data_IF_778815228968
#
_entry.id   IF_778815228968
#
_cell.length_a   1.000
_cell.length_b   1.000
_cell.length_c   1.000
_cell.angle_alpha   90.00
_cell.angle_beta   90.00
_cell.angle_gamma   90.00
#
_symmetry.space_group_name_H-M   'P 1'
#
loop_
_entity.id
_entity.type
_entity.pdbx_description
1 polymer ?
#
# COMPACT_ATOMS: atom_id res chain seq x y z
N UNK A 1 66.71 -11.89 49.07
CA UNK A 1 65.99 -12.35 47.15
C UNK A 1 65.15 -11.12 47.61
N UNK A 2 64.94 -10.33 46.33
CA UNK A 2 63.61 -9.25 46.42
C UNK A 2 63.12 -9.54 44.85
N UNK A 3 61.81 -10.05 45.08
CA UNK A 3 61.15 -10.22 43.34
C UNK A 3 60.06 -8.77 43.61
N UNK A 4 60.66 -8.37 42.43
CA UNK A 4 59.86 -6.91 42.13
C UNK A 4 58.51 -7.68 41.06
N UNK A 5 57.68 -7.15 41.29
CA UNK A 5 55.96 -7.66 40.91
C UNK A 5 55.73 -6.46 40.27
N UNK A 6 55.98 -6.42 38.80
CA UNK A 6 55.33 -5.14 37.89
C UNK A 6 53.82 -5.31 37.41
N UNK A 7 52.72 -5.02 38.23
CA UNK A 7 51.83 -5.23 37.51
C UNK A 7 51.37 -4.47 36.48
N UNK A 8 50.83 -4.61 35.51
CA UNK A 8 51.13 -3.98 34.23
C UNK A 8 49.06 -3.85 33.62
N UNK A 9 48.81 -2.65 34.14
CA UNK A 9 47.21 -2.35 34.27
C UNK A 9 46.82 -1.85 32.73
N UNK A 10 46.43 -2.54 32.09
CA UNK A 10 45.93 -2.27 30.70
C UNK A 10 44.24 -1.31 30.73
N UNK A 11 44.01 -0.21 30.09
CA UNK A 11 42.76 0.54 30.13
C UNK A 11 42.01 -0.44 29.48
N UNK A 12 40.99 -1.51 29.18
CA UNK A 12 40.32 -1.35 28.00
C UNK A 12 39.21 0.16 27.87
N UNK A 13 39.55 0.80 26.89
CA UNK A 13 38.95 1.89 26.33
C UNK A 13 37.90 1.09 25.31
N UNK A 14 36.69 0.70 26.35
CA UNK A 14 35.31 0.52 24.47
C UNK A 14 35.02 1.38 24.26
N UNK A 15 35.52 1.87 23.05
CA UNK A 15 34.94 3.17 21.89
C UNK A 15 33.47 2.63 21.88
N UNK A 16 32.40 3.14 22.50
CA UNK A 16 31.07 2.91 22.25
C UNK A 16 30.90 3.70 20.81
N UNK A 17 30.67 3.41 19.77
CA UNK A 17 30.30 4.05 18.46
C UNK A 17 28.90 5.05 19.18
N UNK A 18 29.02 5.87 18.76
CA UNK A 18 27.66 6.35 18.81
C UNK A 18 26.12 6.09 18.49
N UNK A 19 25.45 5.43 18.84
CA UNK A 19 24.23 4.65 18.47
C UNK A 19 23.61 5.56 17.96
N UNK A 20 23.54 5.08 16.34
CA UNK A 20 22.86 5.93 15.31
C UNK A 20 21.28 6.17 16.02
N UNK A 21 20.75 7.89 16.24
CA UNK A 21 19.47 7.92 16.50
C UNK A 21 18.54 6.79 15.99
N UNK A 22 17.43 6.32 16.63
CA UNK A 22 16.96 5.40 16.33
C UNK A 22 15.86 6.23 15.14
N UNK A 23 16.19 5.31 14.21
CA UNK A 23 15.73 6.74 12.66
C UNK A 23 13.96 6.49 12.82
N UNK A 24 13.37 7.51 12.79
CA UNK A 24 11.64 8.37 12.86
C UNK A 24 11.27 6.75 12.38
N UNK A 25 10.05 6.32 12.94
CA UNK A 25 9.22 5.58 11.96
C UNK A 25 8.21 6.29 10.82
N UNK A 26 8.58 5.67 9.31
CA UNK A 26 8.12 6.56 8.17
C UNK A 26 6.97 5.84 7.87
N UNK A 27 5.88 6.84 7.58
CA UNK A 27 4.52 6.14 7.29
C UNK A 27 4.01 6.86 5.92
N UNK A 28 3.43 6.03 5.36
CA UNK A 28 2.61 6.26 4.19
C UNK A 28 0.92 6.87 4.49
N UNK A 29 0.84 8.16 5.06
CA UNK A 29 -0.53 8.68 5.36
C UNK A 29 -1.25 8.35 4.51
N UNK A 30 -2.00 7.98 4.62
CA UNK A 30 -3.68 7.60 3.73
C UNK A 30 -4.89 8.93 3.91
N UNK A 31 -4.47 9.71 2.97
CA UNK A 31 -5.54 11.09 3.01
C UNK A 31 -6.46 11.50 2.07
N UNK A 32 -7.20 12.10 2.24
CA UNK A 32 -8.06 12.76 1.54
C UNK A 32 -6.90 13.55 0.25
N UNK A 33 -7.57 13.06 -1.13
CA UNK A 33 -7.19 14.23 -2.39
C UNK A 33 -6.62 15.74 -2.34
N UNK A 34 -8.04 16.04 -1.03
CA UNK A 34 -7.80 17.32 -1.00
C UNK A 34 -6.62 18.06 0.25
N UNK A 35 -6.34 17.01 0.55
CA UNK A 35 -4.91 17.23 1.11
C UNK A 35 -3.88 16.61 0.36
N UNK A 36 -3.47 17.08 -0.87
CA UNK A 36 -2.64 16.62 -1.36
C UNK A 36 -1.55 17.36 -1.44
N UNK A 37 -0.47 16.93 -1.07
CA UNK A 37 0.89 17.82 -0.97
C UNK A 37 1.69 17.40 -2.53
N UNK A 38 2.75 18.15 -2.95
CA UNK A 38 3.72 18.03 -4.16
C UNK A 38 4.69 16.60 -4.24
N UNK A 39 4.71 16.07 -3.17
CA UNK A 39 5.28 14.39 -2.77
C UNK A 39 3.92 13.64 -2.83
N UNK A 40 2.53 13.82 -2.79
CA UNK A 40 1.66 12.58 -3.43
C UNK A 40 1.64 11.95 -4.01
N UNK A 41 0.84 10.50 -3.88
CA UNK A 41 1.46 9.71 -4.89
C UNK A 41 -0.21 9.16 -4.91
N UNK A 42 -1.14 8.85 -6.23
CA UNK A 42 -2.04 8.41 -6.12
C UNK A 42 -2.23 7.07 -6.11
N UNK A 43 -3.08 6.39 -5.38
CA UNK A 43 -3.39 4.88 -5.69
C UNK A 43 -3.85 4.52 -6.72
N UNK A 44 -3.74 2.91 -7.54
CA UNK A 44 -3.92 2.93 -8.88
C UNK A 44 -5.69 2.70 -8.36
N UNK A 45 -6.79 2.96 -9.59
CA UNK A 45 -8.33 3.05 -9.48
C UNK A 45 -8.40 4.25 -8.30
N UNK A 46 -8.33 4.44 -7.13
CA UNK A 46 -8.24 6.01 -6.49
C UNK A 46 -8.67 7.24 -7.05
N UNK A 47 -9.51 7.80 -6.42
CA UNK A 47 -9.72 9.27 -7.26
C UNK A 47 -9.89 9.92 -5.82
N UNK A 48 -10.39 9.97 -5.06
CA UNK A 48 -10.46 10.66 -3.59
C UNK A 48 -9.33 10.29 -2.56
N UNK A 49 -8.33 9.36 -2.75
CA UNK A 49 -7.39 9.35 -2.19
C UNK A 49 -5.93 8.96 -2.30
N UNK A 50 -4.93 10.02 -1.62
CA UNK A 50 -3.53 9.52 -1.98
C UNK A 50 -2.72 8.97 -1.03
N UNK A 51 -1.81 8.55 -1.10
CA UNK A 51 -0.50 8.24 -0.24
C UNK A 51 0.47 9.46 -0.18
N UNK A 52 0.50 10.09 1.29
CA UNK A 52 1.65 11.05 1.57
C UNK A 52 2.97 10.47 2.21
N UNK A 53 3.97 11.10 2.09
CA UNK A 53 5.30 10.49 2.90
C UNK A 53 5.02 11.25 4.24
N UNK A 54 5.01 10.22 5.48
CA UNK A 54 4.89 11.13 6.42
C UNK A 54 6.06 10.63 7.64
N UNK A 55 6.28 11.14 8.57
CA UNK A 55 6.66 11.09 10.15
C UNK A 55 5.83 11.08 11.00
N UNK A 56 5.71 10.48 12.25
CA UNK A 56 4.88 9.84 13.46
C UNK A 56 5.94 10.94 14.35
N UNK A 57 4.95 11.93 14.71
CA UNK A 57 5.33 13.07 15.68
C UNK A 57 4.55 12.66 17.61
N UNK A 58 4.39 13.99 18.20
CA UNK A 58 3.82 13.48 19.50
C UNK A 58 2.58 14.32 19.25
N UNK A 59 2.59 14.89 18.08
CA UNK A 59 0.93 15.47 17.81
C UNK A 59 0.03 14.27 16.98
N UNK A 60 0.86 13.83 15.86
CA UNK A 60 0.29 12.59 14.88
C UNK A 60 1.17 12.41 13.43
N UNK A 61 0.74 12.25 12.74
CA UNK A 61 1.04 12.64 11.13
C UNK A 61 1.60 13.63 10.37
N UNK A 62 3.28 13.94 10.86
CA UNK A 62 3.22 15.14 9.71
C UNK A 62 3.79 14.85 8.49
N UNK A 63 3.32 14.99 7.44
CA UNK A 63 3.84 15.05 6.02
C UNK A 63 4.82 15.59 6.05
N UNK A 64 5.83 15.25 4.77
CA UNK A 64 7.25 15.52 4.43
C UNK A 64 7.17 16.59 3.22
N UNK A 65 8.03 17.97 3.65
CA UNK A 65 8.39 18.26 2.91
C UNK A 65 8.78 17.89 1.53
N UNK A 66 8.94 18.54 0.34
CA UNK A 66 9.60 17.86 -0.72
C UNK A 66 11.82 18.30 -0.09
N UNK A 67 11.79 19.10 1.24
CA UNK A 67 13.21 19.34 1.08
C UNK A 67 13.32 18.45 2.16
N UNK A 68 12.66 17.95 3.00
CA UNK A 68 12.43 16.54 3.94
C UNK A 68 12.57 15.44 3.62
N UNK A 69 12.15 15.13 2.93
CA UNK A 69 12.02 14.31 1.91
C UNK A 69 13.61 14.01 1.29
N UNK A 70 13.73 14.66 0.25
CA UNK A 70 15.10 15.17 0.06
C UNK A 70 16.30 14.64 0.91
N UNK A 71 16.48 14.96 1.97
CA UNK A 71 17.51 15.18 3.22
C UNK A 71 17.12 13.62 3.75
N UNK A 72 15.87 12.78 2.97
CA UNK A 72 15.65 11.52 3.89
C UNK A 72 17.19 10.83 2.73
N UNK A 73 17.17 11.53 1.99
CA UNK A 73 18.37 10.30 0.47
C UNK A 73 17.89 9.26 -0.03
N UNK A 74 16.45 9.26 0.37
CA UNK A 74 15.49 8.13 -0.25
C UNK A 74 15.23 7.96 -1.51
N UNK A 75 15.14 7.42 -2.76
CA UNK A 75 14.14 7.48 -3.59
C UNK A 75 12.52 7.04 -3.06
N UNK A 76 11.57 7.35 -3.32
CA UNK A 76 10.28 6.92 -3.22
C UNK A 76 9.81 5.50 -3.20
N UNK A 77 10.64 4.42 -4.27
CA UNK A 77 10.41 3.10 -3.75
C UNK A 77 11.11 2.70 -2.37
N UNK A 78 12.16 3.19 -2.09
CA UNK A 78 12.68 2.64 -0.67
C UNK A 78 12.20 3.47 0.47
N UNK A 79 11.38 4.52 0.27
CA UNK A 79 10.37 5.40 1.54
C UNK A 79 9.65 4.21 2.02
N UNK A 80 8.96 3.93 0.87
CA UNK A 80 7.18 2.88 0.33
C UNK A 80 7.85 1.68 1.08
N UNK A 81 8.81 1.22 0.90
CA UNK A 81 9.60 -0.46 1.77
C UNK A 81 9.44 -0.09 3.28
N UNK A 82 10.32 0.88 3.15
CA UNK A 82 10.39 1.36 4.95
C UNK A 82 9.06 1.50 5.60
N UNK A 83 8.60 2.43 5.05
CA UNK A 83 7.04 2.57 5.09
C UNK A 83 6.26 1.79 5.63
N UNK A 84 6.08 0.55 4.76
CA UNK A 84 5.12 -1.03 4.28
C UNK A 84 5.82 -2.05 5.81
N UNK A 85 6.86 -1.25 6.34
CA UNK A 85 8.07 -2.59 6.94
C UNK A 85 7.44 -2.01 8.21
N UNK A 86 7.49 -0.44 8.32
CA UNK A 86 6.52 0.05 9.62
C UNK A 86 5.19 -0.58 10.26
N UNK A 87 4.16 -0.32 9.25
CA UNK A 87 2.87 -1.03 8.68
C UNK A 87 2.77 -2.02 8.94
N UNK A 88 3.45 -3.28 8.77
CA UNK A 88 3.90 -4.84 9.09
C UNK A 88 4.13 -4.65 10.40
N UNK A 89 4.92 -3.71 11.09
CA UNK A 89 5.28 -4.32 12.59
C UNK A 89 4.24 -3.83 13.30
N UNK A 90 3.17 -2.16 13.02
CA UNK A 90 2.30 -2.34 13.79
C UNK A 90 0.91 -3.49 13.62
N UNK A 91 0.75 -3.04 12.41
CA UNK A 91 -0.15 -5.00 12.39
C UNK A 91 -0.01 -6.15 12.97
N UNK A 92 1.22 -6.52 13.25
CA UNK A 92 1.69 -7.85 14.57
C UNK A 92 0.99 -7.29 15.58
N UNK A 93 0.70 -6.00 16.20
CA UNK A 93 0.48 -5.68 17.49
C UNK A 93 -0.71 -5.85 17.76
N UNK A 94 -1.78 -5.59 16.76
CA UNK A 94 -3.31 -5.39 16.20
C UNK A 94 -3.50 -6.32 16.90
N UNK A 95 -5.05 -6.98 17.62
CA UNK A 95 -5.79 -8.10 17.44
C UNK A 95 -7.17 -7.30 16.76
N UNK A 96 -7.69 -7.76 15.54
CA UNK A 96 -8.55 -7.95 14.91
C UNK A 96 -10.01 -8.38 15.75
N UNK A 97 -10.68 -7.90 15.76
CA UNK A 97 -12.38 -7.61 15.98
C UNK A 97 -13.32 -8.74 14.70
N UNK A 98 -13.47 -9.77 14.92
CA UNK A 98 -14.15 -10.80 13.65
C UNK A 98 -15.29 -10.70 13.97
N UNK A 99 -16.30 -10.02 13.13
CA UNK A 99 -17.95 -9.75 13.13
C UNK A 99 -18.16 -11.27 12.50
N UNK A 100 -18.93 -11.61 13.03
CA UNK A 100 -19.78 -13.36 12.47
C UNK A 100 -21.34 -12.85 12.63
N UNK A 101 -21.66 -13.57 11.68
CA UNK A 101 -22.94 -13.89 11.21
C UNK A 101 -24.40 -14.79 12.61
N UNK A 102 -25.05 -15.35 12.89
CA UNK A 102 -26.09 -16.22 13.40
C UNK A 102 -25.35 -17.53 13.02
N UNK A 103 -24.77 -17.94 11.96
CA UNK A 103 -24.50 -19.00 11.58
C UNK A 103 -22.97 -19.30 11.96
N UNK A 104 -22.41 -18.11 12.69
CA UNK A 104 -21.07 -18.37 12.71
C UNK A 104 -19.68 -18.20 11.68
N UNK A 105 -20.34 -17.73 10.07
CA UNK A 105 -19.21 -17.36 9.75
C UNK A 105 -18.79 -15.84 9.42
N UNK A 106 -17.62 -15.71 9.05
CA UNK A 106 -16.94 -14.03 9.26
C UNK A 106 -17.59 -13.60 8.52
N UNK A 107 -18.61 -12.00 8.50
CA UNK A 107 -18.73 -11.18 8.15
C UNK A 107 -17.59 -9.90 7.61
N UNK A 108 -17.46 -9.35 8.37
CA UNK A 108 -15.99 -8.56 8.51
C UNK A 108 -14.83 -8.84 9.49
N UNK A 109 -13.67 -7.89 9.28
CA UNK A 109 -13.08 -7.59 10.55
C UNK A 109 -13.09 -6.03 10.51
N UNK A 110 -12.64 -5.39 12.07
CA UNK A 110 -12.24 -4.30 12.62
C UNK A 110 -11.18 -4.29 12.85
N UNK A 111 -9.94 -3.59 12.57
CA UNK A 111 -8.58 -2.97 13.11
C UNK A 111 -8.76 -1.50 13.80
N UNK A 112 -9.05 -1.56 14.99
CA UNK A 112 -8.63 -0.43 15.41
C UNK A 112 -7.58 -0.08 16.15
N UNK A 113 -7.30 0.91 16.57
CA UNK A 113 -5.85 1.44 17.82
C UNK A 113 -5.75 2.78 17.83
N UNK A 114 -4.79 3.55 18.82
CA UNK A 114 -4.57 4.66 18.73
C UNK A 114 -3.78 5.41 17.92
N UNK A 115 -2.79 4.38 17.26
CA UNK A 115 -1.59 4.88 15.99
C UNK A 115 -2.17 4.93 15.00
N UNK A 116 -1.66 6.32 14.53
CA UNK A 116 -1.95 6.59 13.44
C UNK A 116 -1.38 6.00 12.24
N UNK A 117 -0.59 4.34 12.25
CA UNK A 117 -0.22 4.00 11.62
C UNK A 117 -1.45 2.94 10.90
N UNK A 118 -2.47 2.81 11.59
CA UNK A 118 -3.33 1.76 11.39
C UNK A 118 -4.22 1.63 10.05
N UNK A 119 -4.06 3.29 9.58
CA UNK A 119 -5.00 2.94 8.24
C UNK A 119 -4.35 2.77 6.85
N UNK A 120 -2.87 3.25 7.17
CA UNK A 120 -0.96 2.20 6.11
C UNK A 120 -0.90 0.61 6.17
N UNK A 121 -1.53 0.27 7.31
CA UNK A 121 -1.59 -1.37 7.26
C UNK A 121 -2.13 -1.97 6.18
N UNK A 122 -3.35 -1.68 5.54
CA UNK A 122 -3.68 -2.25 4.44
C UNK A 122 -2.52 -2.43 3.19
N UNK A 123 -1.59 -1.77 2.89
CA UNK A 123 -0.30 -1.34 1.45
C UNK A 123 0.37 -2.79 2.07
N UNK A 124 0.80 -2.84 3.57
CA UNK A 124 2.29 -4.14 3.70
C UNK A 124 1.48 -5.60 3.16
N UNK A 125 2.41 -6.37 2.69
CA UNK A 125 1.99 -7.63 2.01
C UNK A 125 1.20 -8.42 3.31
N UNK A 126 1.85 -8.63 4.27
CA UNK A 126 1.23 -9.27 5.80
C UNK A 126 -0.11 -9.15 5.99
N UNK A 127 -0.84 -7.66 5.34
CA UNK A 127 -2.32 -7.75 5.50
C UNK A 127 -3.10 -8.23 4.81
N UNK A 128 -2.76 -9.19 3.72
CA UNK A 128 -3.44 -9.80 2.30
C UNK A 128 -3.20 -11.90 2.98
N UNK A 129 -2.16 -11.58 4.08
CA UNK A 129 -1.36 -12.65 4.31
C UNK A 129 -2.40 -13.22 5.61
N UNK A 130 -3.17 -12.21 6.51
CA UNK A 130 -3.74 -12.60 7.62
C UNK A 130 -4.99 -12.48 7.32
N UNK A 131 -5.66 -11.69 6.12
CA UNK A 131 -7.11 -11.80 6.28
C UNK A 131 -7.64 -12.24 4.77
N UNK A 132 -6.74 -13.25 4.36
CA UNK A 132 -7.04 -13.77 3.13
C UNK A 132 -7.81 -15.53 3.72
N UNK A 133 -7.24 -16.02 5.04
CA UNK A 133 -7.94 -16.93 5.24
C UNK A 133 -9.49 -16.96 5.44
N UNK A 134 -10.14 -16.07 6.43
CA UNK A 134 -11.34 -15.85 6.85
C UNK A 134 -12.20 -15.18 5.23
N UNK A 135 -11.78 -14.57 4.47
CA UNK A 135 -12.14 -13.93 4.03
C UNK A 135 -11.90 -13.85 2.59
N UNK A 136 -10.90 -14.66 2.26
CA UNK A 136 -10.58 -14.70 0.67
C UNK A 136 -9.53 -14.12 0.37
N UNK A 137 -9.25 -14.28 -1.38
CA UNK A 137 -8.05 -14.07 -1.92
C UNK A 137 -8.34 -12.65 -2.29
N UNK A 138 -9.28 -11.74 -2.30
CA UNK A 138 -9.80 -10.39 -2.18
C UNK A 138 -10.33 -9.72 -1.34
N UNK A 139 -9.49 -8.99 -0.83
CA UNK A 139 -10.48 -8.30 0.74
C UNK A 139 -10.92 -6.79 -0.31
N UNK A 140 -11.80 -6.47 0.58
CA UNK A 140 -12.19 -4.77 0.23
C UNK A 140 -11.94 -4.73 1.74
N UNK A 141 -11.14 -3.10 1.71
CA UNK A 141 -10.71 -2.15 3.13
C UNK A 141 -11.96 -0.82 2.74
N UNK A 142 -12.19 -0.68 4.12
CA UNK A 142 -12.56 0.52 3.77
C UNK A 142 -11.43 1.46 5.50
N UNK A 143 -11.16 2.73 5.07
CA UNK A 143 -10.71 3.34 6.62
C UNK A 143 -11.03 4.99 6.35
N UNK A 144 -12.07 4.94 7.04
CA UNK A 144 -12.62 6.41 7.44
C UNK A 144 -11.80 7.70 7.80
N UNK A 145 -10.84 6.70 8.91
CA UNK A 145 -9.85 7.81 9.47
C UNK A 145 -8.49 6.65 9.79
N UNK A 146 -7.87 7.37 10.42
CA UNK A 146 -6.22 7.06 10.45
C UNK A 146 -6.18 6.11 11.43
N UNK A 147 -7.61 5.35 12.63
CA UNK A 147 -7.04 4.90 13.54
C UNK A 147 -8.25 3.18 13.14
N UNK A 148 -9.11 3.61 12.11
CA UNK A 148 -10.56 2.37 12.12
C UNK A 148 -9.80 1.68 10.36
N UNK A 149 -9.87 0.37 10.76
CA UNK A 149 -10.11 -0.35 9.21
C UNK A 149 -11.16 -1.48 9.34
N UNK A 150 -11.90 -1.31 7.99
CA UNK A 150 -13.06 -2.20 8.34
C UNK A 150 -12.58 -3.29 7.11
N UNK A 151 -12.39 -4.62 7.38
CA UNK A 151 -12.08 -5.35 6.55
C UNK A 151 -13.01 -6.38 6.15
N UNK A 152 -13.47 -6.07 4.78
CA UNK A 152 -14.49 -7.43 4.19
C UNK A 152 -14.13 -8.81 3.14
N UNK A 153 -14.60 -9.52 2.91
CA UNK A 153 -14.61 -10.75 1.78
C UNK A 153 -15.05 -9.59 0.54
N UNK A 154 -14.43 -10.12 -0.70
CA UNK A 154 -14.89 -9.45 -1.93
C UNK A 154 -16.72 -9.01 -2.59
N UNK A 155 -17.15 -10.37 -1.98
CA UNK A 155 -19.04 -10.68 -2.34
C UNK A 155 -19.42 -10.59 -1.13
N UNK A 156 -19.35 -9.72 -0.29
CA UNK A 156 -20.26 -9.09 1.09
C UNK A 156 -21.09 -8.00 0.25
N UNK A 157 -21.90 -7.97 0.63
CA UNK A 157 -23.60 -7.60 0.61
C UNK A 157 -24.02 -6.10 1.24
N UNK A 158 -23.55 -6.13 2.22
CA UNK A 158 -23.60 -4.99 3.23
C UNK A 158 -23.40 -4.10 3.08
N UNK A 159 -22.54 -3.35 1.86
CA UNK A 159 -22.10 -2.12 1.41
C UNK A 159 -22.94 -0.97 1.75
N UNK A 160 -24.12 -0.75 1.02
CA UNK A 160 -25.04 -0.13 1.10
C UNK A 160 -25.28 0.27 2.83
N UNK A 161 -25.44 -0.68 3.80
CA UNK A 161 -26.19 -0.30 4.94
C UNK A 161 -24.63 0.00 5.94
N UNK A 162 -23.44 -0.40 5.08
CA UNK A 162 -22.09 0.08 5.80
C UNK A 162 -21.90 1.54 5.47
N UNK A 163 -22.20 1.77 4.37
CA UNK A 163 -22.04 3.37 3.81
C UNK A 163 -22.15 4.26 4.27
N UNK A 164 -23.51 4.32 5.10
CA UNK A 164 -23.43 5.26 5.80
C UNK A 164 -22.71 5.46 7.14
N UNK A 165 -22.61 4.69 8.07
CA UNK A 165 -21.26 4.29 9.15
C UNK A 165 -20.15 4.89 8.65
N UNK A 166 -19.30 4.53 7.37
CA UNK A 166 -18.59 4.72 7.08
C UNK A 166 -18.18 6.63 6.70
N UNK A 167 -19.30 7.14 6.26
CA UNK A 167 -19.96 8.32 5.92
C UNK A 167 -19.86 9.38 7.52
N UNK A 168 -20.63 8.56 8.10
CA UNK A 168 -20.85 9.40 9.79
C UNK A 168 -18.98 9.41 10.21
N UNK A 169 -18.57 8.43 10.48
CA UNK A 169 -17.54 8.01 11.25
C UNK A 169 -15.94 9.05 10.37
N UNK A 170 -16.17 9.43 8.56
CA UNK A 170 -15.64 10.16 8.07
C UNK A 170 -15.81 11.18 8.81
N UNK A 171 -16.70 11.72 8.62
CA UNK A 171 -17.13 13.40 9.04
C UNK A 171 -17.09 13.27 10.27
N UNK A 172 -17.16 12.77 10.98
CA UNK A 172 -16.55 12.96 12.55
C UNK A 172 -15.64 12.98 13.16
N UNK A 173 -14.44 12.63 11.96
CA UNK A 173 -12.88 12.15 12.35
C UNK A 173 -12.39 13.55 12.59
N UNK A 174 -11.70 13.75 13.60
CA UNK A 174 -10.35 14.65 13.34
C UNK A 174 -9.04 14.16 12.49
N UNK A 175 -8.98 13.26 11.73
CA UNK A 175 -8.25 12.80 10.96
C UNK A 175 -8.93 12.01 9.85
N UNK A 176 -9.87 12.14 8.97
CA UNK A 176 -10.46 11.62 8.18
C UNK A 176 -9.10 11.18 7.13
N UNK A 177 -9.76 9.74 6.82
CA UNK A 177 -8.89 9.34 5.36
C UNK A 177 -9.57 8.94 3.97
N UNK A 178 -10.50 8.38 3.83
CA UNK A 178 -11.37 8.10 2.77
C UNK A 178 -12.67 7.83 3.01
N UNK A 179 -13.22 7.64 2.08
CA UNK A 179 -14.42 7.70 1.36
C UNK A 179 -14.46 6.43 0.79
N UNK A 180 -13.32 6.17 0.38
CA UNK A 180 -13.20 4.84 -0.84
C UNK A 180 -13.21 3.41 -0.05
N UNK A 181 -13.75 2.57 -1.29
CA UNK A 181 -13.34 1.10 -1.18
C UNK A 181 -12.23 0.70 -1.50
N UNK A 182 -11.12 -0.11 -0.99
CA UNK A 182 -10.04 -0.44 -1.44
C UNK A 182 -10.00 -2.00 -1.92
N UNK A 183 -9.51 -2.42 -2.74
CA UNK A 183 -9.23 -3.96 -2.76
C UNK A 183 -7.97 -4.32 -2.98
N UNK A 184 -7.80 -5.32 -2.19
CA UNK A 184 -6.44 -5.71 -1.41
C UNK A 184 -6.51 -7.43 -1.97
N UNK A 185 -5.11 -7.29 -2.59
CA UNK A 185 -4.83 -8.73 -3.19
C UNK A 185 -2.93 -9.24 -2.93
N UNK A 186 -3.26 -10.03 -4.10
CA UNK A 186 -1.13 -10.33 -4.13
C UNK A 186 -0.83 -9.53 -4.64
N UNK A 187 -1.48 -9.22 -5.86
CA UNK A 187 -1.16 -8.05 -6.73
C UNK A 187 -1.42 -6.44 -5.78
N UNK A 188 -1.53 -6.03 -4.53
CA UNK A 188 -1.54 -4.85 -4.41
C UNK A 188 -2.46 -4.58 -4.20
N UNK A 189 -2.79 -3.05 -4.09
CA UNK A 189 -4.33 -2.09 -3.33
C UNK A 189 -4.81 -1.27 -4.56
N UNK A 190 -5.58 -1.22 -4.94
CA UNK A 190 -6.72 -0.49 -5.83
C UNK A 190 -7.79 0.20 -5.23
N UNK A 191 -8.29 1.22 -5.41
CA UNK A 191 -9.21 1.79 -5.72
C UNK A 191 -10.94 1.02 -6.58
N UNK A 192 -11.37 0.93 -6.01
CA UNK A 192 -13.36 0.04 -6.54
C UNK A 192 -14.58 1.17 -6.73
N UNK A 193 -14.47 1.86 -6.03
CA UNK A 193 -15.71 2.69 -5.82
C UNK A 193 -15.14 3.66 -4.88
N UNK A 194 -16.83 4.45 -4.44
CA UNK A 194 -16.32 5.96 -3.31
C UNK A 194 -17.76 5.66 -2.73
N UNK A 195 -18.41 6.05 -1.48
CA UNK A 195 -19.20 5.70 -0.57
C UNK A 195 -19.50 7.43 -1.14
N UNK A 196 -20.59 7.83 -1.48
CA UNK A 196 -21.04 9.61 -1.59
C UNK A 196 -21.95 9.69 -0.62
N UNK A 197 -22.47 10.80 -0.38
CA UNK A 197 -23.22 11.53 0.65
C UNK A 197 -24.62 11.86 -0.20
N UNK A 198 -24.31 11.62 -1.75
CA UNK A 198 -25.70 12.65 -1.82
C UNK A 198 -25.77 14.42 -2.43
N UNK A 199 -24.58 14.83 -1.74
CA UNK A 199 -24.12 16.48 -1.79
C UNK A 199 -23.82 16.78 -3.13
N UNK A 200 -22.93 15.92 -4.11
CA UNK A 200 -22.67 16.46 -4.85
C UNK A 200 -23.56 16.08 -6.01
N UNK A 201 -24.87 17.24 -6.74
CA UNK A 201 -25.22 17.45 -7.47
C UNK A 201 -24.41 17.20 -8.40
N UNK A 202 -23.57 15.54 -8.84
CA UNK A 202 -23.64 15.50 -10.17
C UNK A 202 -23.91 16.58 -10.99
N UNK A 203 -23.18 17.51 -12.06
CA UNK A 203 -23.61 18.39 -13.14
C UNK A 203 -24.77 17.70 -14.02
N UNK A 204 -25.78 17.89 -14.16
CA UNK A 204 -26.79 17.86 -14.96
C UNK A 204 -26.53 17.48 -16.12
N UNK A 205 -26.30 16.03 -16.64
CA UNK A 205 -26.06 15.96 -17.98
C UNK A 205 -26.83 16.90 -19.47
N UNK A 206 -26.65 18.31 -19.11
CA UNK A 206 -28.08 18.53 -19.84
C UNK A 206 -27.41 20.42 -20.43
N UNK A 207 -26.22 19.94 -20.55
CA UNK A 207 -25.18 21.37 -21.43
C UNK A 207 -24.17 20.71 -22.30
N UNK A 208 -24.33 19.19 -22.99
CA UNK A 208 -23.66 19.07 -24.30
C UNK A 208 -24.10 19.50 -25.21
N UNK A 209 -23.22 20.68 -25.69
CA UNK A 209 -23.90 21.22 -27.39
C UNK A 209 -24.67 20.01 -28.01
N UNK A 210 -25.13 20.40 -29.50
CA UNK A 210 -25.81 18.99 -29.73
C UNK A 210 -24.57 18.31 -30.92
N UNK A 211 -24.21 17.34 -30.69
CA UNK A 211 -23.67 16.44 -31.58
C UNK A 211 -23.91 17.21 -32.92
N UNK A 212 -22.37 17.59 -33.68
CA UNK A 212 -22.44 18.29 -34.93
C UNK A 212 -22.17 16.75 -35.69
N UNK A 213 -23.40 16.66 -36.34
CA UNK A 213 -23.52 15.59 -37.48
C UNK A 213 -22.33 15.47 -38.42
N UNK A 214 -21.21 14.66 -37.70
CA UNK A 214 -19.99 13.88 -38.53
C UNK A 214 -20.14 12.76 -39.27
N UNK A 215 -20.83 12.78 -41.02
CA UNK A 215 -20.26 11.87 -41.96
C UNK A 215 -19.66 10.91 -41.53
N UNK A 216 -19.43 9.70 -41.56
CA UNK A 216 -18.18 9.05 -41.51
C UNK A 216 -17.72 9.03 -43.00
N UNK A 217 -16.14 9.26 -42.68
CA UNK A 217 -15.24 9.04 -44.24
C UNK A 217 -15.59 7.95 -44.60
N UNK A 218 -15.34 7.74 -45.89
CA UNK A 218 -15.24 6.40 -46.67
C UNK A 218 -14.14 5.73 -46.66
N UNK A 219 -14.52 4.36 -46.71
CA UNK A 219 -12.84 3.71 -46.60
C UNK A 219 -11.99 3.75 -47.33
N UNK A 220 -10.78 3.68 -47.46
CA UNK A 220 -9.44 3.94 -47.90
C UNK A 220 -9.42 2.59 -48.86
N UNK A 221 -9.11 3.21 -50.01
CA UNK A 221 -8.94 2.21 -51.70
C UNK A 221 -7.69 1.45 -50.88
N UNK A 222 -7.38 -0.22 -51.32
CA UNK A 222 -6.54 -1.46 -50.69
C UNK A 222 -4.85 -0.82 -51.69
N UNK A 223 -4.14 -0.52 -51.14
CA UNK A 223 -2.43 -0.59 -52.18
C UNK A 223 -2.05 -1.78 -52.35
N UNK A 224 -1.13 -1.92 -53.42
CA UNK A 224 -0.60 -2.97 -53.30
C UNK A 224 0.21 -3.58 -53.19
N UNK A 225 0.42 -5.15 -52.55
CA UNK A 225 0.67 -6.12 -51.50
C UNK A 225 2.85 -5.65 -51.65
N UNK A 226 3.47 -5.30 -50.70
CA UNK A 226 4.80 -5.56 -50.58
C UNK A 226 4.95 -6.85 -50.25
N UNK A 227 6.05 -7.79 -50.68
CA UNK A 227 6.90 -8.75 -50.68
C UNK A 227 7.36 -8.85 -49.35
N UNK A 228 6.98 -10.03 -48.31
CA UNK A 228 7.81 -10.16 -47.27
C UNK A 228 9.47 -10.58 -47.17
N UNK A 229 9.91 -9.81 -45.88
CA UNK A 229 11.03 -9.92 -46.01
C UNK A 229 11.09 -11.25 -45.14
N UNK A 230 12.40 -11.95 -45.76
CA UNK A 230 13.10 -13.59 -45.11
C UNK A 230 13.65 -13.08 -43.32
N UNK A 231 13.00 -14.01 -42.38
CA UNK A 231 13.20 -14.19 -41.40
C UNK A 231 14.35 -14.83 -40.71
N UNK A 232 15.30 -13.83 -39.68
CA UNK A 232 16.56 -14.31 -39.00
C UNK A 232 16.22 -15.72 -38.75
N UNK A 233 17.37 -16.54 -38.93
CA UNK A 233 17.59 -17.86 -38.77
C UNK A 233 17.75 -17.87 -37.30
N UNK A 234 17.33 -18.11 -36.19
CA UNK A 234 17.51 -18.85 -34.89
C UNK A 234 18.71 -19.91 -34.57
N UNK A 235 19.47 -19.67 -34.09
CA UNK A 235 20.85 -20.63 -33.46
C UNK A 235 20.27 -21.36 -32.65
N UNK A 236 20.56 -22.85 -32.98
CA UNK A 236 20.59 -24.28 -32.29
C UNK A 236 21.57 -23.97 -31.05
N UNK A 237 20.57 -24.31 -30.12
CA UNK A 237 21.53 -24.20 -28.86
C UNK A 237 21.84 -26.05 -28.64
N UNK A 238 22.74 -26.48 -28.57
CA UNK A 238 23.76 -27.72 -28.48
C UNK A 238 23.38 -27.98 -26.82
N UNK A 239 22.72 -29.42 -26.44
CA UNK A 239 22.63 -29.85 -25.22
C UNK A 239 23.60 -30.18 -24.24
N UNK A 240 23.88 -29.61 -23.18
CA UNK A 240 25.52 -29.46 -22.25
C UNK A 240 24.88 -31.15 -21.66
N UNK A 241 25.88 -31.90 -22.06
CA UNK A 241 25.90 -33.08 -20.98
C UNK A 241 26.26 -33.07 -19.84
N UNK A 242 25.10 -33.55 -19.12
CA UNK A 242 25.51 -33.62 -17.11
C UNK A 242 26.23 -34.58 -16.95
N UNK A 243 27.46 -34.76 -16.58
CA UNK A 243 28.31 -36.08 -15.75
C UNK A 243 27.56 -36.46 -14.50
N UNK A 244 27.89 -37.67 -14.34
CA UNK A 244 27.27 -38.12 -12.70
C UNK A 244 27.91 -38.20 -11.96
N UNK A 245 27.41 -37.82 -10.04
CA UNK A 245 28.66 -37.54 -9.24
C UNK A 245 28.84 -38.94 -8.51
N UNK A 246 30.26 -39.03 -8.53
CA UNK A 246 31.11 -40.18 -7.88
C UNK A 246 31.14 -40.11 -6.72
N UNK A 247 30.38 -41.20 -5.91
CA UNK A 247 30.22 -42.04 -4.98
C UNK A 247 31.74 -42.48 -4.39
N UNK A 248 32.31 -41.44 -3.53
CA UNK A 248 33.86 -42.03 -2.58
C UNK A 248 33.84 -42.53 -1.23
N UNK A 249 33.76 -43.42 -0.90
CA UNK A 249 33.40 -43.61 1.11
C UNK A 249 34.93 -43.65 1.15
N UNK A 250 35.28 -42.75 2.38
CA UNK A 250 36.30 -43.21 3.62
C UNK A 250 35.83 -42.54 5.39
#
# INVERSE_FOLDING_TARGET
MRAILSLLLIPLLASAAPEKPPREPRCLAVEPATLRTALAKPIPGARLTVLIPAREDDLGLVHLSKEEFAATGLSWDRFRRDAEAAAARHLRSLTPIIQKNEAGDPLYATLRSKSHLTASTFFCKEFHVQFRKPFGDQLVVLAPDRFTLYIFPRNFSGFQEFGKRVIDEYQKSTWPCSLEAFEVSSEGVRGIGSFDDGSDSSPSSENLPPAASSNPPSPPTPSPASKPAPSPRVPKRTPKSSAPPNHSKK
#
